data_IF_504035080327
#
_entry.id   IF_504035080327
#
_cell.length_a   1.000
_cell.length_b   1.000
_cell.length_c   1.000
_cell.angle_alpha   90.00
_cell.angle_beta   90.00
_cell.angle_gamma   90.00
#
_symmetry.space_group_name_H-M   'P 1'
#
loop_
_entity.id
_entity.type
_entity.pdbx_description
1 polymer ?
#
# COMPACT_ATOMS: atom_id res chain seq x y z
N UNK A 1 10.04 -9.51 -5.01
CA UNK A 1 9.13 -10.60 -5.01
C UNK A 1 7.57 -10.28 -3.74
N UNK A 2 6.64 -11.04 -4.37
CA UNK A 2 5.24 -10.81 -3.41
C UNK A 2 5.36 -11.63 -2.18
N UNK A 3 6.38 -11.51 -1.30
CA UNK A 3 6.82 -12.37 -0.33
C UNK A 3 5.81 -11.61 1.22
N UNK A 4 5.13 -10.36 1.36
CA UNK A 4 4.20 -9.93 2.31
C UNK A 4 3.38 -10.20 2.06
N UNK A 5 2.12 -9.92 3.07
CA UNK A 5 0.86 -10.24 3.29
C UNK A 5 -0.16 -8.62 3.64
N UNK A 6 -1.54 -8.57 3.15
CA UNK A 6 -1.88 -7.47 3.22
C UNK A 6 -3.26 -8.53 3.89
N UNK A 7 -3.56 -7.86 4.77
CA UNK A 7 -4.89 -8.47 6.45
C UNK A 7 -6.20 -7.59 6.25
N UNK A 8 -6.85 -7.90 5.79
CA UNK A 8 -8.27 -7.10 6.68
C UNK A 8 -8.85 -7.69 7.56
N UNK A 9 -9.15 -7.36 9.24
CA UNK A 9 -10.38 -7.80 9.72
C UNK A 9 -11.43 -7.12 10.33
N UNK A 10 -12.63 -7.34 10.27
CA UNK A 10 -13.36 -6.35 10.81
C UNK A 10 -14.57 -7.50 11.61
N UNK A 11 -15.76 -6.37 11.94
CA UNK A 11 -17.02 -7.38 12.35
C UNK A 11 -18.04 -7.23 11.16
N UNK A 12 -18.98 -8.52 10.70
CA UNK A 12 -19.93 -8.57 10.17
C UNK A 12 -21.10 -8.20 10.94
N UNK A 13 -22.23 -7.62 10.03
CA UNK A 13 -23.17 -7.19 10.78
C UNK A 13 -24.08 -8.03 11.94
N UNK A 14 -23.77 -9.19 12.00
CA UNK A 14 -24.22 -10.11 13.02
C UNK A 14 -22.79 -10.37 14.15
N UNK A 15 -21.64 -9.60 14.09
CA UNK A 15 -20.88 -9.20 15.37
C UNK A 15 -19.99 -10.15 15.43
N UNK A 16 -19.81 -11.22 13.79
CA UNK A 16 -18.76 -12.03 13.88
C UNK A 16 -17.33 -11.43 13.42
N UNK A 17 -16.22 -11.58 14.16
CA UNK A 17 -15.23 -11.82 13.22
C UNK A 17 -14.64 -11.78 11.80
N UNK A 18 -14.28 -11.23 10.74
CA UNK A 18 -14.30 -11.64 9.28
C UNK A 18 -12.25 -11.16 9.23
N UNK A 19 -11.66 -12.29 8.85
CA UNK A 19 -10.42 -12.08 8.33
C UNK A 19 -9.92 -12.52 6.90
N UNK A 20 -9.51 -11.90 6.31
CA UNK A 20 -8.71 -12.04 4.89
C UNK A 20 -7.91 -11.95 4.78
N UNK A 21 -6.82 -12.48 4.38
CA UNK A 21 -5.37 -12.36 4.12
C UNK A 21 -4.95 -13.01 2.57
N UNK A 22 -3.80 -11.70 2.20
CA UNK A 22 -3.50 -12.17 0.57
C UNK A 22 -1.84 -11.58 0.34
N UNK A 23 -1.30 -12.31 -0.81
CA UNK A 23 0.16 -12.11 -1.21
C UNK A 23 -0.18 -10.91 -1.41
N UNK A 24 1.01 -9.75 -1.30
CA UNK A 24 1.24 -8.76 -1.85
C UNK A 24 2.79 -8.04 -1.68
N UNK A 25 3.33 -7.14 -1.85
CA UNK A 25 4.48 -6.61 -1.81
C UNK A 25 3.87 -4.91 -0.89
N UNK A 26 5.26 -4.54 -0.01
CA UNK A 26 5.30 -3.72 0.43
C UNK A 26 6.55 -2.66 0.14
N UNK A 27 7.39 -3.57 -0.54
CA UNK A 27 8.54 -2.57 -0.88
C UNK A 27 8.60 -2.54 -2.80
N UNK A 28 9.44 -1.58 -2.91
CA UNK A 28 9.51 -1.03 -4.23
C UNK A 28 9.93 -1.91 -5.42
N UNK A 29 9.71 -2.28 -6.79
CA UNK A 29 10.38 -2.99 -7.74
C UNK A 29 11.22 -2.39 -7.81
N UNK A 30 12.47 -3.20 -8.41
CA UNK A 30 13.77 -3.16 -9.07
C UNK A 30 14.06 -2.16 -10.08
N UNK A 31 12.85 -2.56 -11.10
CA UNK A 31 13.04 -1.19 -12.06
C UNK A 31 12.60 -0.06 -11.37
N UNK A 32 11.82 0.46 -10.57
CA UNK A 32 11.08 1.79 -9.70
C UNK A 32 12.78 2.17 -9.00
N UNK A 33 12.89 1.23 -8.51
CA UNK A 33 14.51 2.21 -7.45
C UNK A 33 15.49 2.19 -8.59
N UNK A 34 15.91 1.36 -9.97
CA UNK A 34 16.68 1.97 -10.55
C UNK A 34 16.74 3.13 -11.91
N UNK A 35 14.94 3.11 -12.04
CA UNK A 35 14.71 4.08 -12.75
C UNK A 35 13.84 5.44 -12.31
N UNK A 36 13.92 5.46 -11.07
CA UNK A 36 13.13 6.85 -10.54
C UNK A 36 13.80 7.90 -10.81
N UNK A 37 12.75 8.89 -11.12
CA UNK A 37 12.71 10.36 -11.43
C UNK A 37 13.30 11.28 -9.82
N UNK A 38 12.23 11.21 -9.10
CA UNK A 38 12.68 11.52 -7.68
C UNK A 38 14.15 11.32 -7.25
N UNK A 39 14.58 12.86 -7.12
CA UNK A 39 15.54 13.02 -6.67
C UNK A 39 16.06 12.10 -5.23
N UNK A 40 14.54 12.20 -4.30
CA UNK A 40 15.00 11.45 -2.88
C UNK A 40 14.96 10.04 -3.26
N UNK A 41 15.09 9.54 -3.86
CA UNK A 41 14.97 7.62 -4.38
C UNK A 41 13.43 7.84 -3.83
N UNK A 42 13.11 6.26 -4.39
CA UNK A 42 11.97 5.42 -3.91
C UNK A 42 11.49 5.71 -2.45
N UNK A 43 10.41 5.52 -2.08
CA UNK A 43 10.20 5.40 -0.27
C UNK A 43 9.51 3.67 -0.29
N UNK A 44 9.70 3.39 1.33
CA UNK A 44 9.42 2.49 1.90
C UNK A 44 8.99 2.85 3.04
N UNK A 45 7.90 3.03 2.83
CA UNK A 45 6.64 2.96 4.41
C UNK A 45 7.34 2.19 5.79
N UNK A 46 7.43 3.53 6.52
CA UNK A 46 7.87 2.84 8.06
C UNK A 46 6.98 2.19 8.63
N UNK A 47 7.24 1.48 9.36
CA UNK A 47 6.52 0.18 10.63
C UNK A 47 5.94 1.30 11.25
N UNK A 48 4.33 0.82 11.74
CA UNK A 48 3.61 1.68 12.11
C UNK A 48 2.10 2.06 11.98
N UNK A 49 1.53 2.38 12.95
CA UNK A 49 0.01 2.45 12.63
C UNK A 49 -0.34 3.89 12.06
N UNK A 50 -1.08 4.21 10.81
CA UNK A 50 -1.39 5.35 10.56
C UNK A 50 -2.64 5.64 10.33
N UNK A 51 -3.21 6.10 11.64
CA UNK A 51 -5.10 6.38 11.47
C UNK A 51 -5.35 7.00 10.49
N UNK A 52 -6.35 6.99 9.69
CA UNK A 52 -7.51 7.91 8.81
C UNK A 52 -6.64 8.09 7.95
N UNK A 53 -5.24 7.64 7.07
CA UNK A 53 -4.85 8.40 6.16
C UNK A 53 -5.18 7.97 4.66
N UNK A 54 -5.93 7.01 4.56
CA UNK A 54 -6.32 6.18 3.18
C UNK A 54 -7.76 6.73 3.00
N UNK A 55 -8.16 7.00 1.32
CA UNK A 55 -9.42 7.17 1.22
C UNK A 55 -9.32 6.56 -0.10
N UNK A 56 -10.73 5.65 -0.58
CA UNK A 56 -11.13 4.86 -2.09
C UNK A 56 -11.30 6.48 -2.87
N UNK A 57 -10.01 6.42 -4.13
CA UNK A 57 -9.84 7.34 -4.48
C UNK A 57 -9.81 6.84 -5.94
N UNK A 58 -9.19 7.49 -7.21
CA UNK A 58 -8.54 7.05 -8.55
C UNK A 58 -6.59 6.53 -8.45
N UNK A 59 -6.46 5.56 -8.06
CA UNK A 59 -4.61 5.24 -8.29
C UNK A 59 -4.48 5.74 -9.93
N UNK A 60 -3.81 6.75 -9.88
CA UNK A 60 -3.04 7.29 -11.29
C UNK A 60 -4.28 7.95 -12.14
N UNK A 61 -5.39 8.14 -11.61
CA UNK A 61 -6.47 8.49 -12.12
C UNK A 61 -7.45 7.55 -12.91
N UNK A 62 -7.06 6.40 -12.52
CA UNK A 62 -7.30 4.75 -13.28
C UNK A 62 -8.36 3.88 -12.96
N UNK A 63 -8.14 3.87 -11.47
CA UNK A 63 -9.20 2.92 -11.36
C UNK A 63 -9.14 3.37 -10.06
N UNK A 64 -10.19 2.85 -8.73
CA UNK A 64 -10.24 2.44 -7.58
C UNK A 64 -9.36 1.99 -6.56
N UNK A 65 -8.48 2.90 -5.68
CA UNK A 65 -7.59 1.96 -4.74
C UNK A 65 -7.90 2.38 -3.55
N UNK A 66 -7.40 2.36 -2.78
CA UNK A 66 -7.29 2.89 -1.34
C UNK A 66 -6.05 3.91 -1.54
N UNK A 67 -6.31 5.48 -1.44
CA UNK A 67 -5.14 6.39 -2.17
C UNK A 67 -4.89 6.68 -0.19
N UNK A 68 -3.34 7.18 -0.26
CA UNK A 68 -3.09 7.87 0.63
C UNK A 68 -2.96 9.52 0.48
N UNK A 69 -4.08 9.90 0.64
CA UNK A 69 -5.07 11.14 1.02
C UNK A 69 -5.13 12.50 1.75
N UNK A 70 -5.75 11.49 2.70
CA UNK A 70 -5.73 12.26 4.03
C UNK A 70 -5.08 12.79 5.25
N UNK A 71 -4.17 11.98 5.53
CA UNK A 71 -3.14 12.32 6.29
C UNK A 71 -1.85 11.92 5.83
N UNK A 72 -0.82 12.55 7.30
CA UNK A 72 0.49 12.39 6.67
C UNK A 72 0.75 10.43 6.77
N UNK A 73 2.11 10.21 6.35
CA UNK A 73 3.01 8.79 6.50
C UNK A 73 4.43 9.25 6.56
N UNK A 74 4.77 8.52 6.92
CA UNK A 74 6.67 8.49 6.92
C UNK A 74 7.11 7.25 6.67
N UNK A 75 8.21 7.61 5.58
CA UNK A 75 8.85 6.53 4.57
C UNK A 75 10.37 6.91 4.92
N UNK A 76 10.61 5.65 4.90
CA UNK A 76 12.25 5.58 4.48
C UNK A 76 13.13 5.82 2.77
N UNK A 77 13.73 6.88 2.79
CA UNK A 77 14.08 6.89 1.40
C UNK A 77 15.50 6.25 0.43
N UNK A 78 15.61 5.40 -0.12
CA UNK A 78 17.02 5.22 -1.02
C UNK A 78 17.01 6.17 -2.22
N UNK A 79 18.06 6.76 -1.39
CA UNK A 79 18.49 8.14 -2.27
C UNK A 79 19.45 7.69 -3.18
N UNK A 80 20.61 6.92 -3.23
CA UNK A 80 21.27 5.91 -3.83
C UNK A 80 21.32 4.94 -4.49
N UNK A 81 19.95 4.59 -4.33
CA UNK A 81 19.60 3.68 -5.17
C UNK A 81 20.23 1.77 -5.37
N UNK A 82 20.66 1.87 -4.20
CA UNK A 82 21.40 0.41 -3.54
C UNK A 82 20.38 -1.11 -3.54
N UNK A 83 19.08 -0.59 -3.62
CA UNK A 83 18.15 -1.41 -2.79
C UNK A 83 18.62 -1.30 -1.24
N UNK A 84 18.69 -1.20 -0.58
CA UNK A 84 19.02 -0.90 0.64
C UNK A 84 18.06 0.62 1.34
N UNK A 85 17.57 0.35 2.47
CA UNK A 85 17.17 1.62 2.82
C UNK A 85 18.32 1.87 4.06
N UNK A 86 18.70 2.71 4.36
CA UNK A 86 20.12 2.42 5.07
C UNK A 86 19.33 3.50 6.57
N UNK A 87 17.95 3.74 6.44
CA UNK A 87 16.97 4.23 7.42
C UNK A 87 17.85 4.59 8.54
N UNK A 88 18.26 6.15 7.52
CA UNK A 88 19.36 7.04 8.26
C UNK A 88 18.35 8.56 8.06
N UNK A 89 17.70 8.62 6.85
CA UNK A 89 16.72 9.39 6.74
C UNK A 89 15.13 8.98 6.39
N UNK A 90 14.57 9.93 7.02
CA UNK A 90 12.36 9.73 7.08
C UNK A 90 12.33 10.71 6.25
N UNK A 91 11.45 10.58 5.58
CA UNK A 91 10.58 11.60 5.05
C UNK A 91 8.73 11.79 5.28
N UNK A 92 7.93 12.88 5.44
CA UNK A 92 6.84 12.77 6.74
C UNK A 92 5.76 13.75 5.80
N UNK A 93 5.05 13.62 5.00
CA UNK A 93 3.84 13.84 4.24
C UNK A 93 2.74 13.11 3.58
N UNK A 94 1.93 13.74 2.67
CA UNK A 94 1.07 12.84 1.68
C UNK A 94 2.36 12.89 0.14
N UNK A 95 2.80 11.38 -0.13
CA UNK A 95 3.32 10.97 -1.01
C UNK A 95 2.32 10.09 -2.14
N UNK A 96 0.75 9.59 -1.62
CA UNK A 96 0.27 8.95 -2.32
C UNK A 96 1.24 7.35 -2.78
N UNK A 97 1.10 7.03 -1.10
CA UNK A 97 1.74 5.68 -0.68
C UNK A 97 0.22 4.37 -0.62
N UNK A 98 0.15 4.17 -1.83
CA UNK A 98 -1.49 3.75 -2.07
C UNK A 98 -1.45 2.11 -1.90
N UNK A 99 -2.50 1.79 -1.69
CA UNK A 99 -2.76 -0.07 -1.75
C UNK A 99 -3.73 -0.11 -2.91
N UNK A 100 -2.99 -0.60 -3.86
CA UNK A 100 -3.32 -1.20 -4.95
C UNK A 100 -2.76 -2.48 -5.96
N UNK A 101 -3.35 -2.96 -7.04
CA UNK A 101 -2.87 -4.18 -7.85
C UNK A 101 -1.86 -3.75 -8.67
N UNK A 102 -0.89 -4.94 -9.10
CA UNK A 102 -0.32 -5.68 -9.64
C UNK A 102 -1.07 -5.28 -11.25
N UNK A 103 -0.38 -5.03 -12.26
CA UNK A 103 -0.91 -5.08 -13.67
C UNK A 103 -1.63 -6.27 -13.99
N UNK A 104 -0.98 -7.17 -13.72
CA UNK A 104 -1.25 -8.71 -14.36
C UNK A 104 -0.83 -9.36 -12.99
N UNK A 105 -1.41 -10.88 -12.70
CA UNK A 105 -0.62 -11.83 -11.96
C UNK A 105 0.97 -11.92 -11.73
N UNK A 106 1.73 -11.11 -10.71
CA UNK A 106 2.85 -11.64 -11.25
C UNK A 106 3.36 -12.29 -9.90
N UNK A 107 4.73 -12.67 -10.46
CA UNK A 107 6.02 -13.39 -9.22
C UNK A 107 6.89 -11.84 -8.86
N UNK A 108 7.32 -11.02 -9.64
CA UNK A 108 7.82 -10.44 -9.36
C UNK A 108 7.19 -8.97 -9.13
N UNK A 109 7.71 -7.90 -8.39
CA UNK A 109 7.33 -6.92 -8.58
C UNK A 109 7.63 -5.56 -9.22
N UNK A 110 8.97 -5.74 -10.27
CA UNK A 110 8.97 -5.05 -11.09
C UNK A 110 9.13 -3.50 -11.14
N UNK A 111 8.33 -3.17 -11.87
CA UNK A 111 8.37 -1.55 -11.83
C UNK A 111 6.82 -1.26 -11.62
N UNK A 112 5.59 -2.28 -10.79
CA UNK A 112 4.32 -1.92 -10.14
C UNK A 112 4.08 -1.06 -8.95
N UNK A 113 5.23 -0.90 -8.33
CA UNK A 113 5.85 -0.26 -6.73
C UNK A 113 6.93 0.76 -7.05
N UNK A 114 6.30 1.90 -6.45
CA UNK A 114 7.91 2.53 -6.27
C UNK A 114 7.34 3.25 -4.37
N UNK A 115 7.02 1.96 -3.62
CA UNK A 115 6.86 2.31 -2.52
C UNK A 115 5.38 2.41 -2.18
N UNK A 116 4.50 1.88 -2.89
CA UNK A 116 3.56 1.48 -2.61
C UNK A 116 3.07 0.01 -2.31
N UNK A 117 2.34 -0.10 -1.45
CA UNK A 117 1.60 -0.96 -1.08
C UNK A 117 1.03 -2.59 -2.44
N UNK A 118 1.48 -3.07 -3.12
CA UNK A 118 1.31 -3.97 -4.06
C UNK A 118 -0.01 -5.01 -3.68
N UNK A 119 -1.02 -5.84 -4.00
CA UNK A 119 -1.27 -7.23 -4.53
C UNK A 119 -1.14 -7.79 -5.57
N UNK A 120 -0.41 -9.11 -5.43
CA UNK A 120 0.10 -9.84 -6.38
C UNK A 120 -1.09 -10.36 -7.19
N UNK A 121 -2.24 -10.42 -7.05
CA UNK A 121 -3.58 -11.21 -7.87
C UNK A 121 -4.63 -9.64 -7.99
N UNK A 122 -4.49 -9.50 -9.46
CA UNK A 122 -6.04 -8.81 -9.61
C UNK A 122 -7.49 -8.87 -8.77
N UNK A 123 -7.98 -10.22 -8.66
CA UNK A 123 -8.89 -10.84 -7.97
C UNK A 123 -8.92 -10.69 -6.80
N UNK A 124 -8.12 -10.80 -5.85
CA UNK A 124 -7.50 -10.97 -4.31
C UNK A 124 -8.18 -9.01 -4.32
N UNK A 125 -7.29 -8.12 -5.27
CA UNK A 125 -7.66 -6.83 -4.96
C UNK A 125 -9.19 -6.44 -4.93
N UNK A 126 -9.83 -6.96 -6.37
CA UNK A 126 -11.03 -6.91 -6.27
C UNK A 126 -11.94 -6.93 -5.04
N UNK A 127 -11.51 -8.23 -4.17
CA UNK A 127 -12.38 -8.78 -2.88
C UNK A 127 -12.26 -7.17 -2.22
N UNK A 128 -10.61 -7.61 -1.76
CA UNK A 128 -10.23 -5.88 -1.11
C UNK A 128 -11.14 -4.88 -1.17
N UNK A 129 -11.24 -4.60 -2.23
CA UNK A 129 -11.95 -3.13 -2.66
C UNK A 129 -13.73 -3.04 -2.76
N UNK A 130 -13.90 -4.76 -2.76
CA UNK A 130 -15.05 -4.91 -2.44
C UNK A 130 -15.89 -4.55 -0.82
N UNK A 131 -14.74 -5.20 0.00
CA UNK A 131 -14.83 -5.24 1.32
C UNK A 131 -14.99 -3.71 1.44
N UNK A 132 -14.07 -2.87 1.14
CA UNK A 132 -13.83 -1.29 1.37
C UNK A 132 -14.74 -0.52 1.14
N UNK A 133 -15.31 -0.68 0.22
CA UNK A 133 -16.41 -0.22 -0.39
C UNK A 133 -17.81 0.14 0.29
N UNK A 134 -18.08 -1.44 0.54
CA UNK A 134 -18.96 -1.92 1.92
C UNK A 134 -18.73 -0.68 3.21
N UNK A 135 -17.17 -0.73 3.75
CA UNK A 135 -17.18 -0.16 5.13
C UNK A 135 -17.15 1.25 4.63
N UNK A 136 -17.28 2.05 3.28
CA UNK A 136 -17.33 3.17 3.41
C UNK A 136 -18.24 3.86 3.68
N UNK A 137 -19.95 2.86 2.81
CA UNK A 137 -20.43 3.43 2.70
C UNK A 137 -21.71 2.88 4.18
N UNK A 138 -20.72 2.37 5.53
CA UNK A 138 -21.20 2.82 6.84
C UNK A 138 -20.67 3.44 7.37
N UNK A 139 -19.34 3.44 7.24
CA UNK A 139 -18.41 4.15 8.26
C UNK A 139 -17.52 5.41 7.57
N UNK A 140 -18.12 5.80 6.69
CA UNK A 140 -17.28 6.68 6.03
C UNK A 140 -16.15 6.36 4.76
N UNK A 141 -15.53 7.06 4.25
CA UNK A 141 -14.38 7.11 2.67
C UNK A 141 -12.79 7.06 3.91
N UNK A 142 -12.64 6.79 4.83
CA UNK A 142 -11.39 6.60 5.74
C UNK A 142 -11.01 5.51 5.99
N UNK A 143 -9.67 5.18 6.25
CA UNK A 143 -9.19 4.36 6.47
C UNK A 143 -8.14 4.19 7.29
N UNK A 144 -7.67 3.63 7.81
CA UNK A 144 -6.81 3.18 8.75
C UNK A 144 -5.77 2.15 7.97
N UNK A 145 -4.51 2.43 8.11
CA UNK A 145 -3.37 1.12 7.93
C UNK A 145 -2.53 0.69 8.86
N UNK A 146 -1.78 -0.55 9.54
CA UNK A 146 -1.03 -0.68 10.31
C UNK A 146 0.30 -1.48 9.36
N UNK A 147 1.67 -0.96 8.74
CA UNK A 147 2.53 -2.21 9.08
C UNK A 147 3.31 -2.49 9.41
N UNK A 148 3.31 -4.30 9.62
CA UNK A 148 4.20 -4.90 10.84
C UNK A 148 5.55 -5.50 10.26
N UNK A 149 6.48 -5.34 10.89
CA UNK A 149 8.01 -5.97 10.34
C UNK A 149 7.96 -7.13 11.29
N UNK A 150 8.00 -8.02 10.45
CA UNK A 150 8.12 -9.72 11.39
C UNK A 150 9.78 -10.31 11.13
#
# INVERSE_FOLDING_TARGET
VFDDFITISYKDSLGNWQFFCWNATTDAGKKGVEKFGNPKGVARLVAGQYRGAWAIDKHRGKYDALCQRLGNVTVWRDANRDLKFDEIKTDTGIFGINIHKAGTDSTWVENWSEGCQVFKRVKDFETFMFICKKAAKIHGNKFSYTLLEI
#
